data_IF_819688796986
#
_entry.id   IF_819688796986
#
_cell.length_a   1.000
_cell.length_b   1.000
_cell.length_c   1.000
_cell.angle_alpha   90.00
_cell.angle_beta   90.00
_cell.angle_gamma   90.00
#
_symmetry.space_group_name_H-M   'P 1'
#
loop_
_entity.id
_entity.type
_entity.pdbx_description
1 polymer ?
#
# COMPACT_ATOMS: atom_id res chain seq x y z
N UNK A 1 -31.73 9.13 18.23
CA UNK A 1 -31.78 10.55 19.25
C UNK A 1 -30.29 10.08 19.85
N UNK A 2 -29.88 9.00 20.30
CA UNK A 2 -28.57 9.21 21.33
C UNK A 2 -26.96 8.82 20.02
N UNK A 3 -27.80 8.38 18.78
CA UNK A 3 -26.47 8.46 17.95
C UNK A 3 -26.12 9.98 17.21
N UNK A 4 -26.86 10.80 17.10
CA UNK A 4 -27.42 12.19 16.87
C UNK A 4 -26.20 12.69 17.56
N UNK A 5 -26.52 13.04 18.98
CA UNK A 5 -25.98 13.58 19.79
C UNK A 5 -23.97 12.55 20.13
N UNK A 6 -23.91 11.51 19.97
CA UNK A 6 -22.93 10.64 20.05
C UNK A 6 -21.98 11.58 18.91
N UNK A 7 -22.41 11.70 17.48
CA UNK A 7 -22.18 12.31 16.51
C UNK A 7 -21.63 13.51 16.77
N UNK A 8 -22.32 14.67 17.45
CA UNK A 8 -21.94 15.92 17.87
C UNK A 8 -20.53 16.42 18.78
N UNK A 9 -20.70 15.13 19.63
CA UNK A 9 -20.24 15.16 21.09
C UNK A 9 -18.61 14.62 19.96
N UNK A 10 -18.47 13.82 19.29
CA UNK A 10 -17.60 13.79 18.66
C UNK A 10 -17.19 14.27 17.57
N UNK A 11 -17.60 15.05 16.94
CA UNK A 11 -17.43 15.95 16.28
C UNK A 11 -16.98 17.36 16.40
N UNK A 12 -17.37 17.79 18.08
CA UNK A 12 -16.94 18.74 18.54
C UNK A 12 -15.35 18.51 19.88
N UNK A 13 -15.67 17.53 19.83
CA UNK A 13 -13.83 16.64 20.74
C UNK A 13 -13.18 16.76 19.49
N UNK A 14 -13.09 16.35 18.04
CA UNK A 14 -12.87 16.53 17.27
C UNK A 14 -12.06 17.73 16.83
N UNK A 15 -13.04 18.87 16.74
CA UNK A 15 -12.65 19.80 16.51
C UNK A 15 -11.64 21.00 17.73
N UNK A 16 -12.04 20.67 19.12
CA UNK A 16 -11.28 21.10 20.21
C UNK A 16 -9.53 20.29 20.12
N UNK A 17 -9.51 19.24 19.77
CA UNK A 17 -8.17 18.13 19.41
C UNK A 17 -7.69 19.08 18.28
N UNK A 18 -8.33 19.43 17.35
CA UNK A 18 -7.40 20.42 16.11
C UNK A 18 -7.09 20.87 16.20
N UNK A 19 -8.31 22.20 16.91
CA UNK A 19 -7.62 23.30 17.69
C UNK A 19 -6.62 23.27 18.16
N UNK A 20 -5.95 22.74 19.73
CA UNK A 20 -5.15 22.52 20.23
C UNK A 20 -3.91 22.51 19.08
N UNK A 21 -4.28 21.30 18.42
CA UNK A 21 -2.59 21.10 18.01
C UNK A 21 -2.67 22.21 16.68
N UNK A 22 -3.38 23.03 16.01
CA UNK A 22 -3.19 24.29 15.67
C UNK A 22 -2.07 25.43 16.50
N UNK A 23 -2.81 25.96 17.69
CA UNK A 23 -2.30 26.84 18.52
C UNK A 23 -0.61 25.98 19.01
N UNK A 24 -0.63 24.82 19.53
CA UNK A 24 0.94 24.03 19.76
C UNK A 24 2.05 24.76 18.49
N UNK A 25 1.36 24.72 17.05
CA UNK A 25 2.36 24.98 15.91
C UNK A 25 2.62 25.58 16.09
N UNK A 26 1.07 26.93 15.81
CA UNK A 26 1.54 28.23 16.12
C UNK A 26 2.93 28.77 16.97
N UNK A 27 2.44 28.49 18.42
CA UNK A 27 3.34 28.91 19.44
C UNK A 27 4.83 28.16 19.08
N UNK A 28 5.44 26.83 18.49
CA UNK A 28 5.96 26.49 18.18
C UNK A 28 7.32 27.46 16.94
N UNK A 29 6.28 27.61 16.15
CA UNK A 29 6.80 28.51 15.18
C UNK A 29 7.19 29.57 15.66
N UNK A 30 6.39 30.56 16.55
CA UNK A 30 6.53 31.89 17.20
C UNK A 30 7.89 31.74 17.94
N UNK A 31 7.61 30.52 18.68
CA UNK A 31 9.25 30.29 19.54
C UNK A 31 10.71 29.87 18.34
N UNK A 32 10.18 29.21 17.82
CA UNK A 32 11.74 28.99 16.51
C UNK A 32 12.12 30.72 16.02
N UNK A 33 10.59 31.00 15.40
CA UNK A 33 11.17 32.93 15.29
C UNK A 33 11.86 33.53 16.07
N UNK A 34 11.46 33.37 17.31
CA UNK A 34 12.08 34.55 18.58
C UNK A 34 13.61 34.11 18.83
N UNK A 35 13.46 32.13 18.83
CA UNK A 35 15.20 32.34 18.99
C UNK A 35 15.82 32.51 17.68
N UNK A 36 16.03 32.70 16.63
CA UNK A 36 16.30 33.18 15.64
C UNK A 36 16.75 34.88 15.91
N UNK A 37 16.22 35.35 16.65
CA UNK A 37 16.25 36.58 16.59
C UNK A 37 16.80 37.10 17.60
N UNK A 38 16.97 36.67 18.98
CA UNK A 38 17.65 36.68 20.19
C UNK A 38 19.25 36.90 20.16
N UNK A 39 19.59 36.13 19.00
CA UNK A 39 21.39 36.76 19.16
C UNK A 39 21.49 37.99 18.64
N UNK A 40 20.53 39.04 17.73
CA UNK A 40 20.28 39.89 17.64
C UNK A 40 19.83 41.08 18.47
N UNK A 41 19.05 40.38 19.55
CA UNK A 41 18.08 41.81 19.90
C UNK A 41 17.53 40.92 21.23
N UNK A 42 18.34 40.96 22.70
CA UNK A 42 18.35 40.63 23.75
C UNK A 42 16.91 41.01 24.45
N UNK A 43 16.20 42.06 24.27
CA UNK A 43 15.18 42.22 24.57
C UNK A 43 13.79 41.88 24.45
N UNK A 44 13.71 40.55 24.04
CA UNK A 44 12.95 39.38 23.32
C UNK A 44 12.72 38.54 24.51
N UNK A 45 13.76 38.74 25.15
CA UNK A 45 13.81 37.46 26.35
C UNK A 45 12.27 37.48 27.35
N UNK A 46 11.68 38.09 27.67
CA UNK A 46 10.21 38.25 28.22
C UNK A 46 9.11 37.55 26.96
N UNK A 47 9.43 37.99 25.53
CA UNK A 47 8.34 37.09 25.27
C UNK A 47 8.68 35.78 25.11
N UNK A 48 9.99 35.20 25.01
CA UNK A 48 10.61 34.07 24.64
C UNK A 48 9.83 33.57 26.24
N UNK A 49 10.15 33.65 27.20
CA UNK A 49 9.84 32.99 28.21
C UNK A 49 8.15 33.09 28.47
N UNK A 50 7.44 34.10 27.86
CA UNK A 50 6.36 33.83 27.91
C UNK A 50 5.31 32.99 26.86
N UNK A 51 5.86 32.97 25.98
CA UNK A 51 5.45 31.70 24.49
C UNK A 51 5.63 30.47 24.80
N UNK A 52 6.70 30.45 25.49
CA UNK A 52 7.63 29.10 26.00
C UNK A 52 6.35 28.50 27.57
N UNK A 53 6.12 29.65 28.05
CA UNK A 53 4.75 29.28 29.41
C UNK A 53 3.41 28.69 29.00
N UNK A 54 3.11 29.87 27.57
CA UNK A 54 1.91 29.52 26.49
C UNK A 54 1.57 27.78 26.04
N UNK A 55 3.43 27.85 25.38
CA UNK A 55 3.45 26.30 24.72
C UNK A 55 3.23 25.69 25.59
N UNK A 56 3.73 25.52 27.11
CA UNK A 56 3.75 24.33 28.01
C UNK A 56 2.36 24.21 28.38
N UNK A 57 1.62 25.30 28.83
CA UNK A 57 -0.19 25.42 29.13
C UNK A 57 -0.50 24.40 28.28
N UNK A 58 -0.19 24.74 26.92
CA UNK A 58 -1.13 23.85 25.11
C UNK A 58 -1.10 22.83 25.29
N UNK A 59 0.46 22.25 26.09
CA UNK A 59 0.96 20.96 25.89
C UNK A 59 -0.13 19.96 27.33
N UNK A 60 0.29 20.63 28.24
CA UNK A 60 -0.62 20.06 29.73
C UNK A 60 -2.42 20.16 29.57
N UNK A 61 -2.72 20.69 28.46
CA UNK A 61 -4.26 20.93 27.79
C UNK A 61 -4.46 19.60 27.15
N UNK A 62 -3.80 19.45 26.47
CA UNK A 62 -3.64 18.44 25.26
C UNK A 62 -3.50 17.06 26.19
N UNK A 63 -2.64 16.91 26.84
CA UNK A 63 -2.08 15.82 27.68
C UNK A 63 -3.66 15.62 28.71
N UNK A 64 -3.98 16.41 29.38
CA UNK A 64 -5.52 16.22 30.16
C UNK A 64 -6.41 15.56 29.19
N UNK A 65 -6.63 16.16 28.47
CA UNK A 65 -7.61 15.79 27.02
C UNK A 65 -7.02 14.34 26.87
N UNK A 66 -5.83 13.94 26.29
CA UNK A 66 -5.81 12.23 25.80
C UNK A 66 -6.23 11.42 26.88
N UNK A 67 -5.56 11.86 28.06
CA UNK A 67 -6.03 11.57 29.69
C UNK A 67 -7.29 10.93 29.66
N UNK A 68 -8.13 11.98 29.36
CA UNK A 68 -9.86 11.97 29.33
C UNK A 68 -10.03 11.01 28.58
N UNK A 69 -9.64 11.16 27.30
CA UNK A 69 -10.47 10.21 26.21
C UNK A 69 -9.53 8.87 26.50
N UNK A 70 -8.41 8.45 26.59
CA UNK A 70 -7.90 7.43 27.18
C UNK A 70 -9.09 7.02 28.88
N UNK A 71 -9.27 7.45 29.44
CA UNK A 71 -10.08 6.95 31.09
C UNK A 71 -11.57 6.61 29.89
N UNK A 72 -12.20 7.33 28.78
CA UNK A 72 -13.21 6.99 28.57
C UNK A 72 -13.36 5.86 27.80
N UNK A 73 -12.52 5.39 26.99
CA UNK A 73 -12.22 4.60 25.91
C UNK A 73 -11.89 3.49 26.51
N UNK A 74 -10.87 3.15 28.05
CA UNK A 74 -10.60 2.17 28.84
C UNK A 74 -11.48 1.98 29.87
N UNK A 75 -11.71 2.27 30.05
CA UNK A 75 -12.18 2.47 31.85
C UNK A 75 -13.88 2.97 32.05
N UNK A 76 -14.60 2.28 31.25
CA UNK A 76 -15.82 2.85 31.06
C UNK A 76 -16.83 1.13 31.53
N UNK A 77 -16.15 0.05 30.24
CA UNK A 77 -16.74 -1.00 30.43
C UNK A 77 -15.04 -1.80 30.31
N UNK A 78 -15.08 -3.21 31.19
CA UNK A 78 -14.68 -4.59 31.35
C UNK A 78 -13.17 -4.50 31.69
N UNK A 79 -12.46 -5.79 30.85
CA UNK A 79 -11.37 -6.14 31.36
C UNK A 79 -9.92 -5.12 30.21
N UNK A 80 -9.36 -4.57 31.27
CA UNK A 80 -8.63 -3.48 30.86
C UNK A 80 -7.62 -3.95 29.74
N UNK A 81 -6.51 -5.03 30.31
CA UNK A 81 -5.70 -5.44 29.79
C UNK A 81 -5.74 -5.85 28.46
N UNK A 82 -6.90 -6.86 28.70
CA UNK A 82 -7.51 -7.57 27.01
C UNK A 82 -7.78 -6.62 25.87
N UNK A 83 -8.20 -5.58 26.08
CA UNK A 83 -8.77 -4.51 25.14
C UNK A 83 -7.79 -3.66 24.93
N UNK A 84 -6.97 -3.23 25.60
CA UNK A 84 -5.18 -3.51 25.39
C UNK A 84 -4.53 -3.92 24.23
N UNK A 85 -4.27 -4.95 24.77
CA UNK A 85 -3.52 -6.22 23.82
C UNK A 85 -4.13 -6.14 22.77
N UNK A 86 -5.74 -6.43 22.33
CA UNK A 86 -6.44 -6.10 21.27
C UNK A 86 -5.86 -5.24 20.13
N UNK A 87 -5.78 -3.98 20.89
CA UNK A 87 -5.61 -2.63 20.30
C UNK A 87 -3.93 -3.10 20.02
N UNK A 88 -3.07 -3.11 20.83
CA UNK A 88 -1.73 -3.08 19.93
C UNK A 88 -1.66 -4.22 19.02
N UNK A 89 -1.61 -5.57 19.40
CA UNK A 89 -2.34 -6.29 17.99
C UNK A 89 -2.62 -6.33 17.16
N UNK A 90 -3.92 -5.17 17.35
CA UNK A 90 -4.25 -4.67 16.16
C UNK A 90 -3.20 -3.44 15.05
N UNK A 91 -2.58 -2.75 15.92
CA UNK A 91 -1.87 -2.21 15.44
C UNK A 91 -0.93 -2.44 15.00
N UNK A 92 -0.18 -3.53 15.39
CA UNK A 92 1.07 -4.10 15.07
C UNK A 92 0.58 -4.68 13.36
N UNK A 93 -0.70 -5.61 13.31
CA UNK A 93 -1.20 -6.06 12.59
C UNK A 93 -1.46 -5.57 10.67
N UNK A 94 -1.65 -3.80 11.15
CA UNK A 94 -1.90 -2.98 10.16
C UNK A 94 -0.66 -1.99 9.79
N UNK A 95 0.47 -2.99 10.21
CA UNK A 95 1.65 -2.29 10.00
C UNK A 95 2.76 -3.39 9.54
N UNK A 96 2.25 -4.56 9.68
CA UNK A 96 2.74 -6.33 8.60
C UNK A 96 1.81 -6.95 8.24
N UNK A 97 0.67 -6.72 7.25
CA UNK A 97 0.17 -7.39 6.84
C UNK A 97 0.14 -8.70 6.70
N UNK A 98 0.66 -8.96 6.31
CA UNK A 98 1.61 -10.44 5.79
C UNK A 98 2.19 -11.20 7.33
N UNK A 99 0.96 -11.96 8.14
CA UNK A 99 1.82 -12.46 9.15
C UNK A 99 2.96 -13.69 8.59
N UNK A 100 2.75 -14.52 7.72
CA UNK A 100 3.56 -15.97 7.23
C UNK A 100 3.13 -15.99 5.78
N UNK A 101 4.26 -16.73 5.17
CA UNK A 101 3.52 -17.54 3.92
C UNK A 101 4.39 -18.97 3.95
N UNK A 102 4.36 -19.71 2.62
CA UNK A 102 4.45 -20.86 2.51
C UNK A 102 5.54 -20.75 1.58
N UNK A 103 6.67 -20.57 1.98
CA UNK A 103 8.11 -21.39 0.36
C UNK A 103 7.27 -22.15 -0.38
N UNK A 104 8.17 -22.25 -1.78
CA UNK A 104 7.92 -23.34 -2.87
C UNK A 104 7.95 -24.94 -2.17
N UNK A 105 8.81 -25.16 -0.89
CA UNK A 105 9.33 -26.46 -0.45
C UNK A 105 8.23 -26.42 0.49
N UNK A 106 7.07 -25.83 0.65
CA UNK A 106 6.11 -26.28 1.72
C UNK A 106 6.19 -25.66 3.24
N UNK A 107 7.85 -24.97 3.15
CA UNK A 107 7.88 -24.64 4.21
C UNK A 107 7.18 -23.36 4.76
N UNK A 108 6.68 -22.87 6.64
CA UNK A 108 6.06 -21.92 6.85
C UNK A 108 7.11 -20.36 7.35
N UNK A 109 7.12 -19.25 6.95
CA UNK A 109 7.69 -18.50 7.38
C UNK A 109 7.21 -17.22 7.57
N UNK A 110 7.73 -16.55 8.83
CA UNK A 110 7.37 -15.70 9.54
C UNK A 110 8.36 -13.93 9.71
N UNK A 111 9.17 -14.64 9.18
CA UNK A 111 10.29 -13.34 9.00
C UNK A 111 10.02 -12.27 8.10
N UNK A 112 9.67 -10.97 7.91
CA UNK A 112 9.43 -9.97 7.24
C UNK A 112 10.07 -10.07 6.01
N UNK A 113 11.53 -10.03 6.43
CA UNK A 113 12.79 -9.92 5.01
C UNK A 113 12.48 -11.38 4.15
N UNK A 114 12.43 -12.55 4.56
CA UNK A 114 12.38 -13.97 4.02
C UNK A 114 11.10 -13.83 2.90
N UNK A 115 9.78 -13.63 4.30
CA UNK A 115 8.71 -13.04 2.75
C UNK A 115 8.90 -12.28 1.75
N UNK A 116 9.48 -11.66 1.66
CA UNK A 116 9.88 -10.19 0.51
C UNK A 116 11.12 -11.28 -0.42
N UNK A 117 11.59 -12.19 0.15
CA UNK A 117 12.35 -12.76 -0.84
C UNK A 117 11.50 -13.55 -1.51
N UNK A 118 11.00 -14.78 -0.63
CA UNK A 118 10.23 -15.72 -1.19
C UNK A 118 9.25 -15.08 -2.21
N UNK A 119 8.88 -13.96 -2.07
CA UNK A 119 7.72 -13.24 -3.41
C UNK A 119 8.85 -12.77 -4.67
N UNK A 120 9.98 -11.84 -4.28
CA UNK A 120 10.81 -11.96 -5.72
C UNK A 120 11.38 -12.96 -6.10
N UNK A 121 11.50 -13.88 -5.59
CA UNK A 121 11.65 -15.52 -6.53
C UNK A 121 10.53 -15.71 -7.26
N UNK A 122 9.49 -15.90 -6.81
CA UNK A 122 8.23 -16.15 -6.94
C UNK A 122 7.67 -15.89 -8.65
N UNK A 123 7.98 -13.84 -8.30
CA UNK A 123 8.07 -13.00 -9.03
C UNK A 123 8.53 -13.55 -10.24
N UNK A 124 9.82 -13.56 -10.00
CA UNK A 124 11.36 -13.52 -11.15
C UNK A 124 11.03 -14.91 -11.60
N UNK A 125 10.29 -15.97 -11.07
CA UNK A 125 9.93 -17.24 -11.52
C UNK A 125 9.03 -17.00 -12.50
N UNK A 126 7.68 -16.40 -12.28
CA UNK A 126 6.53 -16.25 -12.78
C UNK A 126 6.21 -15.60 -14.48
N UNK A 127 7.03 -14.66 -13.84
CA UNK A 127 7.63 -13.41 -15.44
C UNK A 127 9.01 -13.89 -15.98
N UNK A 128 9.75 -14.82 -15.71
CA UNK A 128 10.93 -15.30 -16.29
C UNK A 128 10.84 -15.84 -17.44
N UNK A 129 11.60 -15.00 -18.67
CA UNK A 129 10.98 -14.74 -20.35
C UNK A 129 11.68 -16.25 -20.62
N UNK A 130 10.66 -17.02 -21.18
CA UNK A 130 10.68 -18.16 -22.38
C UNK A 130 12.21 -18.78 -22.28
N UNK A 131 12.92 -20.08 -21.75
CA UNK A 131 14.30 -19.63 -22.13
C UNK A 131 14.78 -20.18 -23.80
N UNK A 132 15.68 -19.40 -24.24
CA UNK A 132 15.38 -19.81 -25.82
C UNK A 132 15.09 -20.36 -26.58
N UNK A 133 14.08 -20.47 -27.01
CA UNK A 133 13.52 -21.62 -28.33
C UNK A 133 14.69 -22.64 -28.65
N UNK A 134 15.16 -23.23 -28.74
CA UNK A 134 16.18 -24.05 -29.66
C UNK A 134 15.19 -24.84 -30.22
N UNK A 135 15.42 -23.98 -32.22
CA UNK A 135 14.75 -24.12 -33.02
C UNK A 135 14.80 -25.64 -33.32
N UNK A 136 15.91 -26.67 -33.30
CA UNK A 136 15.77 -27.91 -33.48
C UNK A 136 14.50 -28.55 -32.36
N UNK A 137 13.93 -28.43 -31.10
CA UNK A 137 13.39 -29.00 -30.51
C UNK A 137 12.15 -28.71 -31.12
N UNK A 138 12.04 -27.40 -31.30
CA UNK A 138 10.47 -27.31 -32.28
C UNK A 138 10.36 -28.03 -33.48
N UNK A 139 11.76 -27.96 -34.35
CA UNK A 139 11.09 -29.12 -35.96
C UNK A 139 11.05 -30.62 -35.17
N UNK A 140 11.67 -31.08 -34.07
CA UNK A 140 11.52 -32.08 -33.27
C UNK A 140 10.18 -32.60 -32.64
N UNK A 141 9.34 -31.43 -32.02
CA UNK A 141 7.94 -31.70 -32.17
C UNK A 141 7.00 -31.25 -33.07
N UNK A 142 7.02 -30.65 -33.92
CA UNK A 142 6.58 -30.47 -35.01
C UNK A 142 6.48 -31.50 -36.03
N UNK A 143 7.56 -32.22 -36.10
CA UNK A 143 7.32 -33.79 -36.63
C UNK A 143 6.58 -35.19 -35.82
N UNK A 144 6.49 -34.58 -34.72
CA UNK A 144 5.98 -36.07 -33.91
C UNK A 144 4.49 -35.54 -33.80
N UNK A 145 4.55 -34.18 -33.96
CA UNK A 145 3.06 -33.90 -34.02
C UNK A 145 2.07 -34.48 -35.20
N UNK A 146 0.94 -35.47 -35.91
CA UNK A 146 0.89 -35.77 -37.24
C UNK A 146 0.24 -34.56 -37.63
N UNK A 147 1.04 -33.50 -38.05
CA UNK A 147 0.21 -32.73 -38.79
C UNK A 147 0.11 -33.24 -40.50
N UNK A 148 -0.45 -32.78 -41.18
CA UNK A 148 -0.68 -33.42 -42.41
C UNK A 148 0.45 -31.98 -43.15
N UNK A 149 1.85 -32.84 -43.70
CA UNK A 149 2.73 -31.96 -44.60
C UNK A 149 2.35 -31.97 -46.11
N UNK A 150 2.18 -30.64 -46.38
CA UNK A 150 1.96 -30.56 -47.85
C UNK A 150 3.00 -30.77 -48.45
N UNK A 151 2.43 -31.45 -49.31
CA UNK A 151 3.25 -32.43 -50.61
C UNK A 151 4.42 -30.70 -51.41
N UNK A 152 5.12 -30.39 -51.87
CA UNK A 152 5.85 -29.92 -52.45
C UNK A 152 4.96 -29.29 -53.52
N UNK A 153 4.23 -30.30 -54.43
CA UNK A 153 3.18 -29.70 -55.34
C UNK A 153 2.01 -29.23 -54.56
N UNK A 154 1.10 -29.70 -53.79
CA UNK A 154 0.31 -28.36 -52.91
C UNK A 154 0.58 -27.08 -52.66
N UNK A 155 1.74 -27.11 -52.22
CA UNK A 155 2.85 -26.48 -51.89
C UNK A 155 2.18 -24.82 -53.26
N UNK A 156 3.01 -25.12 -54.04
CA UNK A 156 3.34 -24.74 -55.43
C UNK A 156 1.94 -24.30 -55.97
N UNK A 157 0.99 -25.10 -55.91
CA UNK A 157 -0.57 -24.53 -56.59
C UNK A 157 -1.25 -23.78 -55.21
N UNK A 158 -0.24 -23.52 -53.57
CA UNK A 158 -0.99 -22.15 -52.85
C UNK A 158 -0.72 -20.98 -53.07
N UNK A 159 0.92 -21.59 -53.48
CA UNK A 159 1.84 -20.22 -53.69
C UNK A 159 1.79 -19.24 -55.63
N UNK A 160 0.60 -19.90 -55.90
CA UNK A 160 0.63 -19.80 -57.35
C UNK A 160 -0.62 -18.47 -57.26
N UNK A 161 -0.86 -17.03 -58.26
CA UNK A 161 -1.78 -16.12 -57.77
C UNK A 161 -2.78 -16.82 -58.13
N UNK A 162 -3.84 -16.80 -57.69
CA UNK A 162 -5.43 -16.52 -57.85
C UNK A 162 -5.64 -16.70 -59.62
N UNK A 163 -6.03 -17.24 -60.25
CA UNK A 163 -6.47 -16.98 -62.13
C UNK A 163 -7.77 -16.49 -62.29
N UNK A 164 -8.05 -15.99 -63.24
CA UNK A 164 -9.58 -15.06 -63.42
C UNK A 164 -10.35 -16.44 -63.93
N UNK A 165 -9.73 -17.22 -64.24
CA UNK A 165 -11.35 -18.27 -64.88
C UNK A 165 -11.32 -19.26 -63.27
N UNK A 166 -10.70 -19.18 -62.46
CA UNK A 166 -10.60 -20.49 -61.09
C UNK A 166 -12.10 -19.02 -60.32
N UNK A 167 -11.83 -17.73 -60.53
CA UNK A 167 -12.51 -16.66 -59.81
C UNK A 167 -13.95 -16.89 -60.62
N UNK A 168 -13.74 -16.91 -61.97
CA UNK A 168 -15.61 -16.92 -62.48
C UNK A 168 -16.24 -18.37 -62.10
N UNK A 169 -15.81 -19.60 -62.23
CA UNK A 169 -16.36 -20.80 -61.94
C UNK A 169 -16.92 -20.58 -60.34
N UNK A 170 -16.06 -19.97 -59.31
CA UNK A 170 -16.74 -19.74 -58.27
C UNK A 170 -18.14 -18.89 -58.20
N UNK A 171 -17.61 -18.05 -59.10
CA UNK A 171 -18.53 -17.00 -59.20
C UNK A 171 -20.39 -17.76 -59.69
N UNK A 172 -20.09 -18.98 -60.39
CA UNK A 172 -21.55 -19.21 -61.85
C UNK A 172 -21.81 -20.52 -60.28
N UNK A 173 -20.85 -20.75 -59.28
CA UNK A 173 -21.52 -21.67 -58.34
C UNK A 173 -22.52 -20.93 -56.98
N UNK A 174 -22.36 -19.60 -56.96
CA UNK A 174 -22.79 -18.77 -56.27
C UNK A 174 -24.64 -18.91 -56.59
#
# INVERSE_FOLDING_TARGET
MKSVLRGVCIKTSHGVRQQLKKDIRTLENNLGGIEQELPTQHDRLGDWTETQKQLLDAWVRMEKYLYMAHRQRFHAEGNKTRAMLTRLVRQETLHTPILSITDARGQTVYSQEAIKDVFHLHRSTCYAPPPSINIRDTDAYLTRVTLPVLSSEARKTLDHPLTKEELASVIRLL
#
